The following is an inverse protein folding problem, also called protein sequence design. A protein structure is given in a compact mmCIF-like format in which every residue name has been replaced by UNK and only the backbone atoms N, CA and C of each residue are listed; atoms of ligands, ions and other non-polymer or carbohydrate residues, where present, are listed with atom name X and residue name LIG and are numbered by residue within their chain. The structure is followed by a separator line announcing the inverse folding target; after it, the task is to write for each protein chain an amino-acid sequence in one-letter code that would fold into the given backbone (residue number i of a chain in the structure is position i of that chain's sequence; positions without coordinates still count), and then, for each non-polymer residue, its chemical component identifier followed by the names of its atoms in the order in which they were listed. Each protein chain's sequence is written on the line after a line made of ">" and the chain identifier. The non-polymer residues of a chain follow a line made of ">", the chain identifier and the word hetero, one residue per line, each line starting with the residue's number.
data_IF_085030565678
#
_entry.id   IF_085030565678
#
_cell.length_a   1.000
_cell.length_b   1.000
_cell.length_c   1.000
_cell.angle_alpha   90.00
_cell.angle_beta   90.00
_cell.angle_gamma   90.00
#
_symmetry.space_group_name_H-M   'P 1'
#
loop_
_entity.id
_entity.type
_entity.pdbx_description
1 polymer ?
#
# COMPACT_ATOMS: atom_id res chain seq x y z
N UNK A 1 -18.76 -6.10 -1.79
CA UNK A 1 -18.41 -7.12 -0.51
C UNK A 1 -18.02 -6.03 0.30
N UNK A 2 -18.31 -6.19 1.72
CA UNK A 2 -18.29 -5.38 2.79
C UNK A 2 -16.73 -4.72 3.32
N UNK A 3 -16.51 -3.96 3.83
CA UNK A 3 -14.83 -3.82 4.78
C UNK A 3 -15.39 -4.82 5.93
N UNK A 4 -13.90 -5.02 5.99
CA UNK A 4 -14.17 -5.98 7.79
C UNK A 4 -14.28 -5.02 8.96
N UNK A 5 -15.39 -5.73 9.66
CA UNK A 5 -16.02 -4.93 10.57
C UNK A 5 -14.79 -4.19 11.59
N UNK A 6 -13.92 -4.61 12.03
CA UNK A 6 -12.70 -4.35 12.50
C UNK A 6 -12.22 -2.57 12.08
N UNK A 7 -11.96 -2.70 10.91
CA UNK A 7 -11.38 -1.47 10.25
C UNK A 7 -12.49 -0.40 10.33
N UNK A 8 -13.90 -0.67 9.60
CA UNK A 8 -15.02 0.11 10.51
C UNK A 8 -15.07 0.66 11.22
N UNK A 9 -15.04 -0.18 12.20
CA UNK A 9 -14.82 0.13 13.95
C UNK A 9 -14.06 1.20 14.62
N UNK A 10 -12.50 0.95 13.67
CA UNK A 10 -11.29 2.06 13.49
C UNK A 10 -11.80 3.42 13.12
N UNK A 11 -12.35 3.26 11.90
CA UNK A 11 -12.71 4.38 10.88
C UNK A 11 -13.86 5.03 11.64
N UNK A 12 -14.76 4.80 12.43
CA UNK A 12 -15.62 5.30 13.07
C UNK A 12 -15.26 6.01 14.30
N UNK A 13 -14.42 5.22 15.32
CA UNK A 13 -14.03 6.32 16.07
C UNK A 13 -13.20 7.26 16.10
N UNK A 14 -12.46 6.88 14.59
CA UNK A 14 -11.45 8.42 14.06
C UNK A 14 -12.62 9.42 13.62
N UNK A 15 -13.52 9.00 13.68
CA UNK A 15 -14.46 10.42 13.02
C UNK A 15 -15.13 11.04 14.56
N UNK A 16 -14.63 10.18 15.85
CA UNK A 16 -15.02 11.04 17.33
C UNK A 16 -16.28 10.56 17.66
N UNK A 17 -17.17 9.65 17.04
CA UNK A 17 -18.41 9.06 17.46
C UNK A 17 -17.84 8.31 18.87
N UNK A 18 -18.93 8.88 19.59
CA UNK A 18 -18.58 8.27 21.41
C UNK A 18 -19.53 7.19 21.35
N UNK A 19 -21.21 6.61 20.54
CA UNK A 19 -22.15 5.94 20.93
C UNK A 19 -22.92 6.27 22.27
N UNK A 20 -24.24 6.31 22.36
CA UNK A 20 -25.02 6.37 23.44
C UNK A 20 -24.68 5.33 24.29
N UNK A 21 -24.63 3.82 23.65
CA UNK A 21 -24.38 2.57 24.39
C UNK A 21 -23.71 1.82 23.48
N UNK A 22 -23.36 0.43 23.92
CA UNK A 22 -22.53 -0.65 22.88
C UNK A 22 -23.33 -1.42 21.93
N UNK A 23 -24.74 -1.53 22.20
CA UNK A 23 -25.40 -2.02 21.29
C UNK A 23 -25.92 -0.72 20.15
N UNK A 24 -25.43 0.50 20.31
CA UNK A 24 -25.47 1.44 19.28
C UNK A 24 -24.07 1.77 18.52
N UNK A 25 -23.30 1.67 19.27
CA UNK A 25 -22.54 1.09 18.54
C UNK A 25 -21.78 0.30 17.96
N UNK A 26 -21.91 -1.10 18.34
CA UNK A 26 -22.41 -1.83 17.26
C UNK A 26 -23.20 -2.01 16.34
N UNK A 27 -24.34 -1.40 16.17
CA UNK A 27 -25.44 -1.22 14.93
C UNK A 27 -24.35 -0.43 14.10
N UNK A 28 -23.50 0.98 14.49
CA UNK A 28 -23.36 2.06 13.68
C UNK A 28 -22.03 1.32 13.32
N UNK A 29 -21.24 0.85 13.70
CA UNK A 29 -20.20 -0.32 12.78
C UNK A 29 -20.58 -1.32 12.13
N UNK A 30 -21.78 -1.68 12.23
CA UNK A 30 -22.22 -2.58 10.91
C UNK A 30 -22.74 -1.80 9.59
N UNK A 31 -23.27 -0.61 10.07
CA UNK A 31 -24.11 0.29 8.90
C UNK A 31 -22.45 0.84 8.25
N UNK A 32 -20.91 1.18 8.83
CA UNK A 32 -20.45 1.23 8.31
C UNK A 32 -19.62 0.29 7.32
N UNK A 33 -19.74 -0.61 8.20
CA UNK A 33 -19.17 -1.87 7.57
C UNK A 33 -19.45 -2.20 6.07
N UNK A 34 -20.52 -2.28 5.75
CA UNK A 34 -21.90 -2.15 4.86
C UNK A 34 -22.00 -1.35 3.80
N UNK A 35 -21.37 0.10 4.39
CA UNK A 35 -21.65 1.20 3.64
C UNK A 35 -20.32 1.93 2.78
N UNK A 36 -19.28 1.45 3.54
CA UNK A 36 -17.93 1.94 3.00
C UNK A 36 -17.28 0.84 2.13
N UNK A 37 -16.47 1.50 0.84
CA UNK A 37 -16.43 0.61 -0.55
C UNK A 37 -15.23 -0.47 0.27
N UNK A 38 -15.30 -1.51 -0.20
CA UNK A 38 -14.23 -2.95 0.05
C UNK A 38 -12.72 -1.91 -0.32
N UNK A 39 -12.62 -0.96 -1.00
CA UNK A 39 -11.39 -0.74 -1.46
C UNK A 39 -10.44 0.52 -0.62
N UNK A 40 -11.68 0.67 0.41
CA UNK A 40 -11.16 2.16 1.18
C UNK A 40 -9.77 1.64 2.45
N UNK A 41 -9.09 2.21 2.58
CA UNK A 41 -7.87 1.61 3.65
C UNK A 41 -8.17 2.08 5.00
N UNK A 42 -7.35 2.17 5.88
CA UNK A 42 -7.77 2.73 6.86
C UNK A 42 -6.87 4.43 7.00
N UNK A 43 -5.70 4.15 6.12
CA UNK A 43 -5.13 5.72 6.12
C UNK A 43 -5.73 6.81 5.03
N UNK A 44 -5.90 6.20 4.15
CA UNK A 44 -7.46 6.80 2.94
C UNK A 44 -8.38 7.50 3.78
N UNK A 45 -9.19 6.55 4.46
CA UNK A 45 -10.17 6.87 5.49
C UNK A 45 -9.67 7.92 6.85
N UNK A 46 -8.41 7.74 7.26
CA UNK A 46 -8.04 9.02 7.94
C UNK A 46 -7.82 10.78 7.48
N UNK A 47 -6.92 10.19 6.48
CA UNK A 47 -6.69 11.15 5.49
C UNK A 47 -8.24 11.69 4.89
N UNK A 48 -9.70 11.53 4.53
CA UNK A 48 -10.51 11.99 4.38
C UNK A 48 -11.23 12.63 5.46
N UNK A 49 -11.00 12.27 6.96
CA UNK A 49 -11.69 12.11 7.97
C UNK A 49 -10.67 13.62 8.23
N UNK A 50 -9.63 13.37 8.05
CA UNK A 50 -8.71 14.85 8.53
C UNK A 50 -9.56 16.35 7.21
N UNK A 51 -9.36 16.00 6.09
CA UNK A 51 -9.82 16.55 5.30
C UNK A 51 -11.21 17.32 5.58
N UNK A 52 -12.89 16.71 5.87
CA UNK A 52 -13.58 16.77 5.83
C UNK A 52 -13.72 17.75 6.96
N UNK A 53 -13.05 17.04 8.16
CA UNK A 53 -12.87 18.35 9.48
C UNK A 53 -12.64 19.29 8.97
N UNK A 54 -11.37 19.63 8.36
CA UNK A 54 -10.73 20.97 7.94
C UNK A 54 -11.29 21.59 7.06
N UNK A 55 -12.22 21.13 6.03
CA UNK A 55 -12.55 21.61 4.84
C UNK A 55 -14.16 22.24 4.57
N UNK A 56 -14.73 20.95 5.43
CA UNK A 56 -16.20 20.58 4.98
C UNK A 56 -16.95 20.96 6.29
N UNK A 57 -16.57 20.48 7.29
CA UNK A 57 -16.92 20.68 8.68
C UNK A 57 -18.81 19.43 8.60
N UNK A 58 -19.32 20.15 9.79
CA UNK A 58 -20.29 19.24 10.09
C UNK A 58 -20.30 17.38 10.31
N UNK A 59 -21.33 16.83 10.19
CA UNK A 59 -21.27 15.18 10.09
C UNK A 59 -20.65 14.62 9.19
N UNK A 60 -20.13 13.46 9.50
CA UNK A 60 -19.17 12.97 8.17
C UNK A 60 -19.82 11.49 8.51
N UNK A 61 -20.29 11.19 6.88
CA UNK A 61 -21.17 10.04 7.01
C UNK A 61 -20.35 9.04 6.12
N UNK A 62 -20.05 7.52 5.99
CA UNK A 62 -19.53 6.59 4.96
C UNK A 62 -19.10 7.38 3.29
N UNK A 63 -20.75 8.26 2.94
CA UNK A 63 -20.39 8.08 1.32
C UNK A 63 -19.30 9.74 1.52
N UNK A 64 -19.26 10.25 2.28
CA UNK A 64 -18.78 11.26 2.10
C UNK A 64 -16.84 10.74 2.30
N UNK A 65 -16.23 9.32 3.22
CA UNK A 65 -15.40 9.05 3.10
C UNK A 65 -14.70 8.28 1.99
N UNK A 66 -16.05 6.91 1.25
CA UNK A 66 -15.82 6.97 0.20
C UNK A 66 -15.38 7.73 -1.22
N UNK A 67 -16.02 8.74 -0.97
CA UNK A 67 -16.29 9.85 -2.40
C UNK A 67 -15.24 10.70 -2.26
N UNK A 68 -14.06 11.05 -1.00
CA UNK A 68 -12.67 11.25 -0.78
C UNK A 68 -11.63 10.78 -0.69
N UNK A 69 -11.93 9.52 -0.72
CA UNK A 69 -11.01 8.08 -1.27
C UNK A 69 -10.44 7.91 -2.67
N UNK A 70 -11.93 8.14 -3.12
CA UNK A 70 -12.00 7.78 -4.22
C UNK A 70 -11.22 9.29 -5.19
N UNK A 71 -11.34 10.59 -4.44
CA UNK A 71 -10.82 11.47 -5.55
C UNK A 71 -9.37 11.68 -4.59
N UNK A 72 -8.97 11.60 -3.85
CA UNK A 72 -7.62 11.17 -3.49
C UNK A 72 -7.09 9.96 -4.29
N UNK A 73 -7.52 9.05 -4.83
CA UNK A 73 -6.73 8.03 -5.67
C UNK A 73 -6.77 8.13 -6.96
N UNK A 74 -7.38 9.03 -7.51
CA UNK A 74 -7.84 9.36 -8.50
C UNK A 74 -6.65 10.82 -8.96
N UNK A 75 -6.25 11.48 -7.93
CA UNK A 75 -4.98 12.58 -7.89
C UNK A 75 -3.94 12.05 -7.71
N UNK A 76 -3.75 10.88 -6.82
CA UNK A 76 -2.76 10.04 -7.20
C UNK A 76 -2.03 9.37 -8.49
N UNK A 77 -3.06 8.74 -9.12
CA UNK A 77 -3.05 8.50 -10.32
C UNK A 77 -2.77 9.49 -11.57
N UNK A 78 -3.19 10.28 -11.09
CA UNK A 78 -3.27 11.42 -12.41
C UNK A 78 -1.49 12.37 -12.00
N UNK A 79 -1.15 12.40 -11.38
CA UNK A 79 0.13 12.53 -10.53
C UNK A 79 1.40 11.81 -11.45
N UNK A 80 0.78 10.20 -11.38
CA UNK A 80 1.83 9.17 -11.81
C UNK A 80 1.35 8.46 -12.90
N UNK A 81 0.34 8.89 -13.85
CA UNK A 81 0.21 8.07 -14.87
C UNK A 81 1.26 8.68 -15.87
N UNK A 82 2.00 9.70 -15.96
CA UNK A 82 2.86 10.35 -16.80
C UNK A 82 3.58 9.15 -17.76
N UNK A 83 4.26 8.43 -16.82
CA UNK A 83 5.01 7.49 -17.01
C UNK A 83 5.04 5.92 -16.08
N UNK A 84 4.06 4.87 -16.69
CA UNK A 84 4.24 3.84 -15.87
C UNK A 84 5.63 3.36 -16.34
N UNK A 85 6.13 3.35 -15.25
CA UNK A 85 7.42 2.43 -15.49
C UNK A 85 7.73 1.14 -15.87
N UNK A 86 8.49 1.03 -17.42
CA UNK A 86 8.77 -0.75 -18.15
C UNK A 86 9.86 -1.29 -16.89
N UNK A 87 10.03 -2.39 -16.30
CA UNK A 87 11.06 -2.18 -14.96
C UNK A 87 11.93 -3.64 -16.19
N UNK A 88 13.32 -2.90 -16.61
CA UNK A 88 14.17 -3.73 -16.82
C UNK A 88 14.28 -5.45 -16.01
N UNK A 89 14.43 -5.79 -17.28
CA UNK A 89 14.35 -7.72 -16.62
C UNK A 89 13.16 -8.35 -16.91
N UNK A 90 12.15 -7.92 -17.28
CA UNK A 90 10.48 -8.77 -17.72
C UNK A 90 11.33 -9.62 -19.25
N UNK A 91 11.68 -9.48 -19.59
CA UNK A 91 11.91 -9.93 -20.94
C UNK A 91 11.23 -9.67 -22.22
N UNK A 92 11.12 -10.66 -23.47
CA UNK A 92 9.95 -10.15 -24.36
C UNK A 92 8.47 -10.94 -23.77
N UNK A 93 8.26 -10.70 -22.54
CA UNK A 93 6.86 -11.03 -22.20
C UNK A 93 5.60 -9.93 -21.93
N UNK A 94 5.08 -9.64 -23.04
CA UNK A 94 4.13 -8.94 -22.91
C UNK A 94 3.01 -8.76 -21.97
N UNK A 95 2.73 -10.16 -21.04
CA UNK A 95 1.26 -10.62 -20.63
C UNK A 95 1.83 -10.63 -18.85
N UNK A 96 3.15 -10.54 -18.86
CA UNK A 96 4.10 -10.26 -17.49
C UNK A 96 4.44 -9.08 -17.17
N UNK A 97 4.67 -8.03 -18.48
CA UNK A 97 4.65 -6.94 -18.33
C UNK A 97 3.27 -6.31 -17.28
N UNK A 98 2.30 -6.18 -18.33
CA UNK A 98 0.87 -6.18 -18.15
C UNK A 98 0.33 -6.06 -16.79
N UNK A 99 0.89 -7.70 -16.35
CA UNK A 99 0.75 -8.16 -15.21
C UNK A 99 1.45 -7.25 -13.95
N UNK A 100 2.34 -6.98 -13.98
CA UNK A 100 3.53 -6.20 -13.73
C UNK A 100 2.65 -4.49 -13.29
N UNK A 101 2.29 -4.16 -13.95
CA UNK A 101 2.05 -2.60 -14.62
C UNK A 101 0.82 -2.74 -13.75
N UNK A 102 0.01 -3.44 -13.93
CA UNK A 102 -1.31 -3.37 -13.25
C UNK A 102 -1.37 -3.54 -11.76
N UNK A 103 -0.43 -4.41 -11.15
CA UNK A 103 -0.51 -4.76 -9.79
C UNK A 103 0.51 -3.31 -9.37
N UNK A 104 1.35 -2.64 -9.82
CA UNK A 104 2.38 -1.48 -9.77
C UNK A 104 1.06 0.01 -9.43
N UNK A 105 0.05 -0.08 -10.63
CA UNK A 105 -0.86 0.76 -10.79
C UNK A 105 -1.83 0.86 -9.49
N UNK A 106 -2.06 -0.71 -9.12
CA UNK A 106 -2.73 -0.88 -8.05
C UNK A 106 -2.28 -0.80 -6.66
N UNK A 107 -1.14 -0.93 -6.24
CA UNK A 107 -0.47 -0.29 -5.13
C UNK A 107 0.03 1.07 -5.13
N UNK A 108 0.36 1.78 -5.98
CA UNK A 108 0.24 3.05 -6.24
C UNK A 108 -1.03 4.34 -5.90
N UNK A 109 -2.42 3.45 -6.12
CA UNK A 109 -3.71 3.60 -6.03
C UNK A 109 -3.85 3.42 -4.78
N UNK A 110 -3.40 2.53 -4.26
CA UNK A 110 -3.55 2.55 -2.21
C UNK A 110 -2.93 3.16 -1.68
N UNK A 111 -1.92 3.96 -2.39
CA UNK A 111 -0.97 4.97 -1.61
C UNK A 111 0.08 4.45 -1.43
N UNK A 112 0.88 3.71 -2.14
CA UNK A 112 2.57 3.17 -2.33
C UNK A 112 2.97 4.12 -2.82
N UNK A 113 4.25 4.34 -2.24
CA UNK A 113 5.34 4.33 -2.95
C UNK A 113 5.78 4.27 -3.95
N UNK A 114 6.61 4.95 -5.28
CA UNK A 114 6.87 3.59 -6.23
C UNK A 114 7.43 2.83 -5.78
N UNK A 115 8.12 3.14 -5.45
CA UNK A 115 9.56 1.84 -4.62
C UNK A 115 9.02 0.43 -3.99
N UNK A 116 8.40 1.08 -3.25
CA UNK A 116 7.16 0.20 -2.58
C UNK A 116 6.15 -0.88 -3.49
N UNK A 117 5.55 0.37 -4.18
CA UNK A 117 4.71 -0.23 -5.55
C UNK A 117 5.43 -1.08 -6.68
N UNK A 118 6.89 -0.61 -6.80
CA UNK A 118 7.48 -1.63 -7.55
C UNK A 118 7.67 -2.65 -6.90
N UNK A 119 8.14 -3.32 -5.62
CA UNK A 119 8.20 -4.26 -5.08
C UNK A 119 7.15 -5.40 -4.94
N UNK A 120 5.86 -4.67 -4.36
CA UNK A 120 5.05 -5.49 -4.45
C UNK A 120 4.34 -6.14 -6.29
N UNK A 121 4.68 -4.88 -7.28
CA UNK A 121 4.57 -5.65 -8.37
C UNK A 121 5.86 -6.47 -8.95
N UNK A 122 6.69 -6.81 -8.52
CA UNK A 122 7.39 -8.21 -8.57
C UNK A 122 7.15 -9.39 -7.91
N UNK A 123 6.81 -9.41 -6.65
CA UNK A 123 6.11 -10.34 -5.92
C UNK A 123 4.88 -10.70 -6.12
N UNK A 124 4.12 -9.84 -6.63
CA UNK A 124 2.90 -10.24 -7.90
C UNK A 124 2.54 -11.02 -9.22
N UNK A 125 3.88 -10.89 -9.53
CA UNK A 125 4.12 -11.86 -10.55
C UNK A 125 5.32 -12.76 -10.36
N UNK A 126 5.55 -13.38 -9.11
CA UNK A 126 6.40 -14.32 -8.65
C UNK A 126 7.76 -13.77 -8.74
N UNK A 127 8.17 -12.84 -9.10
CA UNK A 127 9.62 -12.84 -9.41
C UNK A 127 10.54 -11.48 -8.32
N UNK A 128 11.32 -12.16 -8.06
CA UNK A 128 11.52 -10.93 -6.97
C UNK A 128 12.71 -9.70 -8.15
N UNK A 129 12.70 -8.08 -7.32
CA UNK A 129 12.93 -7.13 -8.37
C UNK A 129 14.57 -7.70 -8.21
N UNK A 130 15.53 -7.34 -8.92
CA UNK A 130 16.36 -7.49 -10.06
C UNK A 130 17.56 -6.57 -8.73
N UNK A 131 16.87 -5.64 -8.78
CA UNK A 131 17.96 -4.84 -7.68
C UNK A 131 18.20 -5.99 -6.37
N UNK A 132 17.21 -6.32 -5.63
CA UNK A 132 17.72 -6.90 -4.65
C UNK A 132 18.78 -8.42 -4.50
N UNK A 133 18.06 -8.55 -5.91
CA UNK A 133 19.14 -10.00 -6.23
C UNK A 133 20.60 -9.15 -6.31
N UNK A 134 20.99 -8.33 -6.87
CA UNK A 134 22.36 -7.67 -6.80
C UNK A 134 23.05 -7.70 -5.91
N UNK A 135 22.09 -6.83 -4.93
CA UNK A 135 22.68 -6.42 -3.25
C UNK A 135 22.69 -7.57 -2.49
N UNK A 136 21.74 -8.41 -2.50
CA UNK A 136 21.88 -9.54 -1.95
C UNK A 136 23.37 -10.58 -2.47
N UNK A 137 23.54 -11.00 -3.45
CA UNK A 137 25.05 -11.14 -4.01
C UNK A 137 26.39 -10.50 -3.89
N UNK A 138 26.34 -9.34 -3.66
CA UNK A 138 27.36 -8.51 -3.41
C UNK A 138 27.33 -8.76 -1.96
N UNK A 139 26.72 -8.75 -1.20
CA UNK A 139 26.66 -9.11 0.20
C UNK A 139 27.15 -10.27 0.71
N UNK A 140 26.38 -11.07 0.12
CA UNK A 140 27.68 -12.41 0.17
C UNK A 140 28.86 -12.81 -0.29
N UNK A 141 29.05 -11.88 -1.58
CA UNK A 141 30.58 -12.31 -1.95
C UNK A 141 31.32 -11.72 -1.28
N UNK A 142 31.41 -10.23 -0.65
CA UNK A 142 32.07 -9.33 0.23
C UNK A 142 32.53 -10.21 1.53
N UNK A 143 31.14 -10.95 2.04
CA UNK A 143 31.36 -11.27 3.84
C UNK A 143 32.00 -12.87 3.21
N UNK A 144 32.07 -13.35 1.85
CA UNK A 144 33.01 -14.58 1.73
C UNK A 144 34.24 -14.09 1.13
N UNK A 145 34.37 -13.29 0.88
CA UNK A 145 35.73 -12.84 0.52
C UNK A 145 36.56 -12.51 1.82
N UNK A 146 35.53 -11.57 2.62
CA UNK A 146 36.18 -11.51 4.41
C UNK A 146 36.44 -12.53 4.95
N UNK A 147 35.50 -13.41 5.02
CA UNK A 147 35.76 -14.79 5.20
C UNK A 147 37.07 -15.56 5.27
N UNK A 148 37.62 -15.41 3.72
CA UNK A 148 38.52 -15.84 2.90
C UNK A 148 40.12 -15.29 3.48
N UNK A 149 39.78 -14.18 3.52
CA UNK A 149 40.96 -13.34 3.94
C UNK A 149 41.08 -13.22 5.24
N UNK A 150 40.22 -13.56 6.28
CA UNK A 150 40.79 -13.91 7.58
C UNK A 150 41.25 -15.64 8.21
N UNK A 151 40.74 -16.47 6.93
CA UNK A 151 41.14 -17.83 7.00
C UNK A 151 42.96 -18.18 6.01
N UNK A 152 42.93 -17.23 5.75
CA UNK A 152 44.45 -17.31 4.75
C UNK A 152 45.39 -16.15 5.66
N UNK A 153 44.77 -15.19 6.03
CA UNK A 153 45.71 -13.69 6.66
C UNK A 153 46.04 -14.43 8.06
N UNK A 154 46.00 -15.50 8.41
CA UNK A 154 46.69 -15.77 9.52
C UNK A 154 47.67 -16.73 9.56
N UNK A 155 48.16 -17.06 7.49
CA UNK A 155 49.30 -18.17 7.68
C UNK A 155 50.81 -17.71 7.34
N UNK A 156 50.68 -16.43 7.41
CA UNK A 156 52.16 -15.82 7.35
C UNK A 156 52.61 -14.74 8.13
N UNK A 157 53.00 -15.36 9.69
CA UNK A 157 53.95 -15.31 10.28
C UNK A 157 54.44 -16.83 11.18
#
# INVERSE_FOLDING_TARGET
>A
MSVPTDLAARILMATGYKGESDRARALEIQIWATALHDDVTLDDALQAIAYHRGNVGGYLEPVHVNRLTAKFRAARLNLDTVTVPVPDGLGAEPATEIAWQAAWLEAVKAGDSHDTAATKAWTAIGRHRPHEIESAVRVDVRDRINELKTRFGKRNI
#
